data_IF_082840915119
#
_entry.id   IF_082840915119
#
_cell.length_a   1.000
_cell.length_b   1.000
_cell.length_c   1.000
_cell.angle_alpha   90.00
_cell.angle_beta   90.00
_cell.angle_gamma   90.00
#
_symmetry.space_group_name_H-M   'P 1'
#
loop_
_entity.id
_entity.type
_entity.pdbx_description
1 polymer ?
#
# COMPACT_ATOMS: atom_id res chain seq x y z
N UNK A 1 25.88 15.53 9.24
CA UNK A 1 25.75 16.61 10.53
C UNK A 1 24.62 15.73 10.80
N UNK A 2 24.13 14.64 11.36
CA UNK A 2 23.91 13.94 12.66
C UNK A 2 22.51 14.67 13.04
N UNK A 3 21.30 14.00 13.54
CA UNK A 3 21.40 13.41 14.20
C UNK A 3 20.32 12.23 14.03
N UNK A 4 20.92 10.30 14.75
CA UNK A 4 19.68 9.95 14.30
C UNK A 4 19.49 9.82 15.75
N UNK A 5 17.99 9.42 16.22
CA UNK A 5 17.74 9.11 17.51
C UNK A 5 16.96 7.78 17.44
N UNK A 6 17.68 7.04 17.87
CA UNK A 6 16.77 5.68 17.88
C UNK A 6 16.22 5.59 19.85
N UNK A 7 14.92 5.36 19.32
CA UNK A 7 14.12 5.21 21.19
C UNK A 7 14.01 3.74 21.08
N UNK A 8 15.05 3.10 21.55
CA UNK A 8 14.60 1.71 22.24
C UNK A 8 13.48 1.84 23.00
N UNK A 9 12.50 1.37 23.23
CA UNK A 9 11.86 1.22 24.01
C UNK A 9 11.69 -0.30 24.76
N UNK A 10 12.88 -0.43 26.31
CA UNK A 10 13.13 -1.72 26.71
C UNK A 10 11.92 -2.49 27.24
N UNK A 11 11.11 -3.10 27.14
CA UNK A 11 10.04 -3.72 27.83
C UNK A 11 11.12 -4.73 29.00
N UNK A 12 10.90 -3.87 30.48
CA UNK A 12 11.42 -4.73 31.48
C UNK A 12 9.99 -5.48 31.81
N UNK A 13 10.84 -7.13 31.61
CA UNK A 13 9.72 -8.36 32.26
C UNK A 13 10.44 -8.41 33.80
N UNK A 14 9.55 -7.57 34.41
CA UNK A 14 9.38 -8.12 35.72
C UNK A 14 9.35 -10.02 36.10
N UNK A 15 10.46 -10.12 36.57
CA UNK A 15 10.72 -11.21 37.29
C UNK A 15 9.98 -11.24 38.72
N UNK A 16 8.66 -11.79 39.17
CA UNK A 16 8.63 -12.06 40.64
C UNK A 16 8.91 -12.83 41.40
N UNK A 17 10.12 -13.02 41.63
CA UNK A 17 10.70 -14.20 42.94
C UNK A 17 10.27 -14.30 44.26
N UNK A 18 9.07 -14.93 43.97
CA UNK A 18 8.39 -15.95 45.05
C UNK A 18 8.93 -16.27 46.34
N UNK A 19 9.70 -16.06 47.50
CA UNK A 19 10.11 -16.83 47.82
C UNK A 19 9.52 -17.65 48.86
N UNK A 20 10.14 -19.09 48.96
CA UNK A 20 9.90 -20.24 49.85
C UNK A 20 10.41 -20.30 50.90
N UNK A 21 9.30 -20.25 51.70
CA UNK A 21 9.28 -20.74 53.04
C UNK A 21 8.36 -21.63 53.42
N UNK A 22 9.14 -22.90 53.70
CA UNK A 22 9.04 -24.40 54.22
C UNK A 22 8.50 -23.90 55.37
N UNK A 23 7.27 -24.68 55.99
CA UNK A 23 7.16 -25.07 57.00
C UNK A 23 5.42 -25.96 56.85
N UNK A 24 5.72 -27.17 56.94
CA UNK A 24 5.04 -28.29 57.39
C UNK A 24 4.11 -28.58 59.28
N UNK A 25 3.50 -29.92 59.20
CA UNK A 25 2.03 -29.66 58.78
C UNK A 25 1.21 -29.58 59.87
N UNK A 26 0.17 -29.63 60.20
CA UNK A 26 -1.00 -30.22 60.85
C UNK A 26 -2.05 -30.35 60.21
N UNK A 27 -2.99 -31.62 59.67
CA UNK A 27 -4.20 -32.26 59.51
C UNK A 27 -5.46 -31.00 59.37
N UNK A 28 -6.00 -30.96 58.91
CA UNK A 28 -7.19 -30.51 59.04
C UNK A 28 -8.13 -31.27 57.46
N UNK A 29 -9.45 -32.55 57.99
CA UNK A 29 -10.16 -33.00 57.23
C UNK A 29 -11.21 -31.70 56.82
N UNK A 30 -11.23 -31.41 55.49
CA UNK A 30 -12.72 -30.89 55.14
C UNK A 30 -12.96 -30.19 53.89
N UNK A 31 -13.85 -30.95 53.29
CA UNK A 31 -15.09 -30.67 52.26
C UNK A 31 -14.24 -30.38 51.02
N UNK A 32 -14.39 -31.60 50.48
CA UNK A 32 -13.75 -31.34 48.55
C UNK A 32 -14.75 -29.89 47.80
N UNK A 33 -13.81 -28.93 47.65
CA UNK A 33 -14.75 -27.94 46.62
C UNK A 33 -14.04 -28.42 45.11
N UNK A 34 -14.87 -28.84 44.64
CA UNK A 34 -13.90 -29.32 43.30
C UNK A 34 -13.04 -27.86 42.38
N UNK A 35 -12.49 -28.76 42.27
CA UNK A 35 -10.64 -27.99 41.10
C UNK A 35 -10.80 -27.90 39.92
N UNK A 36 -12.48 -28.13 39.63
CA UNK A 36 -12.72 -28.35 38.22
C UNK A 36 -13.87 -26.62 38.05
N UNK A 37 -14.10 -25.52 38.41
CA UNK A 37 -14.88 -24.99 38.40
C UNK A 37 -13.78 -23.75 38.39
N UNK A 38 -12.77 -23.39 38.87
CA UNK A 38 -11.49 -22.54 39.18
C UNK A 38 -10.86 -22.28 37.56
N UNK A 39 -10.60 -23.67 37.13
CA UNK A 39 -9.91 -23.70 35.87
C UNK A 39 -10.85 -23.80 34.28
N UNK A 40 -11.64 -23.77 34.56
CA UNK A 40 -13.25 -23.63 33.73
C UNK A 40 -14.01 -21.98 33.58
N UNK A 41 -13.73 -21.50 34.87
CA UNK A 41 -13.45 -20.13 34.84
C UNK A 41 -12.51 -19.68 34.26
N UNK A 42 -11.46 -19.90 34.54
CA UNK A 42 -10.36 -19.21 33.93
C UNK A 42 -9.92 -19.10 32.22
N UNK A 43 -10.48 -20.53 32.21
CA UNK A 43 -10.45 -20.39 30.36
C UNK A 43 -11.17 -19.64 29.70
N UNK A 44 -12.34 -19.38 30.36
CA UNK A 44 -13.39 -18.50 29.88
C UNK A 44 -13.47 -17.15 29.79
N UNK A 45 -12.32 -16.92 30.98
CA UNK A 45 -12.10 -15.11 30.86
C UNK A 45 -10.43 -14.90 29.92
N UNK A 46 -10.06 -16.08 29.94
CA UNK A 46 -9.31 -15.76 28.91
C UNK A 46 -9.75 -15.91 27.10
N UNK A 47 -10.59 -17.20 26.79
CA UNK A 47 -11.51 -16.90 25.68
C UNK A 47 -12.13 -15.23 25.42
N UNK A 48 -12.79 -14.98 26.90
CA UNK A 48 -13.29 -13.38 26.24
C UNK A 48 -12.56 -12.27 26.08
N UNK A 49 -11.11 -12.89 26.40
CA UNK A 49 -10.13 -11.79 26.11
C UNK A 49 -9.78 -11.97 25.33
N UNK A 50 -9.27 -12.88 24.25
CA UNK A 50 -8.78 -13.12 23.42
C UNK A 50 -9.71 -12.48 21.93
N UNK A 51 -11.17 -12.72 23.00
CA UNK A 51 -12.04 -12.42 21.35
C UNK A 51 -12.13 -11.00 21.37
N UNK A 52 -11.90 -9.99 22.57
CA UNK A 52 -12.20 -8.77 22.84
C UNK A 52 -10.55 -8.20 21.92
N UNK A 53 -9.53 -8.94 21.80
CA UNK A 53 -8.38 -8.68 21.26
C UNK A 53 -8.73 -8.89 19.18
N UNK A 54 -9.21 -9.62 19.41
CA UNK A 54 -9.43 -10.26 17.71
C UNK A 54 -10.73 -8.98 17.11
N UNK A 55 -11.73 -9.07 17.88
CA UNK A 55 -12.52 -7.63 17.71
C UNK A 55 -11.72 -6.10 17.52
N UNK A 56 -10.99 -5.82 18.29
CA UNK A 56 -10.01 -5.01 17.57
C UNK A 56 -9.08 -4.74 16.49
N UNK A 57 -8.59 -5.68 16.35
CA UNK A 57 -8.12 -5.62 15.13
C UNK A 57 -8.63 -5.70 13.74
N UNK A 58 -10.19 -6.62 14.09
CA UNK A 58 -11.38 -6.05 13.22
C UNK A 58 -11.32 -4.79 13.17
N UNK A 59 -11.87 -3.97 14.02
CA UNK A 59 -12.27 -2.54 14.06
C UNK A 59 -11.03 -1.75 13.25
N UNK A 60 -9.97 -2.50 13.73
CA UNK A 60 -8.68 -1.44 12.83
C UNK A 60 -8.81 -1.70 11.13
N UNK A 61 -8.46 -3.08 10.57
CA UNK A 61 -8.89 -3.17 9.38
C UNK A 61 -10.12 -3.87 8.39
N UNK A 62 -11.44 -3.32 9.36
CA UNK A 62 -12.41 -3.01 8.57
C UNK A 62 -12.81 -1.72 7.74
N UNK A 63 -12.14 -1.26 7.96
CA UNK A 63 -12.24 0.43 6.45
C UNK A 63 -10.68 -0.21 5.87
N UNK A 64 -10.37 -0.84 5.88
CA UNK A 64 -9.35 -1.01 4.75
C UNK A 64 -10.01 -1.07 3.69
N UNK A 65 -9.23 -0.79 2.70
CA UNK A 65 -9.63 -0.82 1.02
C UNK A 65 -9.43 -2.53 0.68
N UNK A 66 -8.08 -2.77 0.60
CA UNK A 66 -8.01 -3.71 0.60
C UNK A 66 -8.71 -4.95 0.75
N UNK A 67 -9.15 -4.93 2.60
CA UNK A 67 -10.00 -6.25 2.83
C UNK A 67 -11.83 -5.92 2.36
N UNK A 68 -11.82 -4.79 2.19
CA UNK A 68 -13.19 -4.49 1.59
C UNK A 68 -13.57 -4.81 -0.09
N UNK A 69 -12.22 -4.79 -0.98
CA UNK A 69 -12.12 -5.06 -2.62
C UNK A 69 -12.53 -6.83 -2.62
N UNK A 70 -11.57 -7.14 -1.56
CA UNK A 70 -11.26 -8.88 -1.67
C UNK A 70 -12.47 -9.09 -0.73
N UNK A 71 -13.42 -8.65 -0.14
CA UNK A 71 -14.55 -9.49 0.56
C UNK A 71 -15.72 -8.78 -0.67
N UNK A 72 -15.78 -7.85 -1.56
CA UNK A 72 -16.57 -7.80 -2.79
C UNK A 72 -16.19 -9.21 -3.77
N UNK A 73 -14.96 -8.97 -4.08
CA UNK A 73 -14.44 -9.80 -4.90
C UNK A 73 -15.10 -11.27 -4.35
N UNK A 74 -15.26 -11.86 -3.66
CA UNK A 74 -15.37 -13.15 -2.83
C UNK A 74 -16.79 -12.79 -2.78
N UNK A 75 -17.58 -11.95 -2.53
CA UNK A 75 -19.09 -11.94 -2.54
C UNK A 75 -19.52 -12.41 -4.18
N UNK A 76 -18.66 -11.46 -5.12
CA UNK A 76 -19.02 -11.39 -6.90
C UNK A 76 -19.02 -13.13 -7.04
N UNK A 77 -17.83 -13.69 -6.59
CA UNK A 77 -17.40 -15.14 -7.15
C UNK A 77 -18.39 -16.34 -6.18
N UNK A 78 -19.22 -15.61 -5.00
CA UNK A 78 -19.75 -16.77 -4.55
C UNK A 78 -21.43 -16.50 -5.40
N UNK A 79 -21.47 -15.19 -5.52
CA UNK A 79 -22.91 -14.88 -6.09
C UNK A 79 -22.68 -15.84 -7.70
N UNK A 80 -21.76 -15.67 -8.17
CA UNK A 80 -21.05 -16.69 -9.68
C UNK A 80 -21.47 -18.07 -9.40
N UNK A 81 -20.99 -18.65 -8.29
CA UNK A 81 -21.52 -19.96 -8.27
C UNK A 81 -22.75 -20.33 -7.67
N UNK A 82 -23.39 -19.26 -6.76
CA UNK A 82 -25.01 -19.46 -6.73
C UNK A 82 -25.75 -19.25 -7.95
N UNK A 83 -25.61 -18.34 -8.98
CA UNK A 83 -26.05 -18.46 -10.25
C UNK A 83 -25.96 -19.51 -11.13
N UNK A 84 -24.76 -20.20 -10.98
CA UNK A 84 -24.92 -21.36 -11.90
C UNK A 84 -25.41 -22.56 -11.22
N UNK A 85 -25.54 -22.67 -9.60
CA UNK A 85 -26.52 -23.91 -9.22
C UNK A 85 -27.74 -23.68 -9.42
N UNK A 86 -28.33 -22.78 -9.21
CA UNK A 86 -29.76 -22.09 -9.91
C UNK A 86 -29.82 -22.42 -11.23
N UNK A 87 -28.97 -21.73 -12.08
CA UNK A 87 -29.04 -22.65 -13.47
C UNK A 87 -28.86 -24.17 -13.89
N UNK A 88 -28.53 -24.66 -12.73
CA UNK A 88 -28.97 -26.05 -12.89
C UNK A 88 -29.71 -27.14 -12.86
N UNK A 89 -29.97 -26.46 -11.41
CA UNK A 89 -31.30 -26.55 -10.35
C UNK A 89 -32.91 -26.20 -11.66
N UNK A 90 -32.82 -25.44 -12.47
CA UNK A 90 -33.63 -24.99 -13.21
C UNK A 90 -34.07 -25.75 -14.42
N UNK A 91 -32.44 -26.11 -14.62
CA UNK A 91 -32.62 -27.06 -15.71
C UNK A 91 -33.08 -28.76 -15.30
N UNK A 92 -33.31 -29.19 -14.07
CA UNK A 92 -33.45 -30.46 -13.40
C UNK A 92 -34.93 -30.50 -12.88
N UNK A 93 -35.45 -29.56 -12.53
CA UNK A 93 -36.40 -28.73 -12.09
C UNK A 93 -38.00 -29.06 -12.78
N UNK A 94 -38.87 -30.04 -12.29
CA UNK A 94 -40.09 -30.13 -13.43
C UNK A 94 -41.32 -29.80 -12.74
N UNK A 95 -41.29 -28.89 -11.90
CA UNK A 95 -42.82 -28.50 -11.41
C UNK A 95 -42.88 -27.06 -11.49
N UNK A 96 -43.72 -26.52 -12.13
CA UNK A 96 -44.05 -25.05 -12.13
C UNK A 96 -43.96 -24.04 -11.53
N UNK A 97 -44.43 -24.08 -10.14
CA UNK A 97 -44.43 -23.55 -8.87
C UNK A 97 -42.92 -23.07 -8.59
N UNK A 98 -42.08 -24.43 -8.23
CA UNK A 98 -40.69 -24.62 -8.03
C UNK A 98 -39.77 -24.00 -9.04
N UNK A 99 -40.48 -23.75 -10.64
CA UNK A 99 -39.34 -23.24 -11.51
C UNK A 99 -39.73 -21.92 -11.35
N UNK A 100 -40.56 -21.43 -11.17
CA UNK A 100 -40.94 -19.80 -10.85
C UNK A 100 -40.49 -19.12 -9.61
N UNK A 101 -40.26 -19.90 -8.81
CA UNK A 101 -39.39 -19.67 -7.42
C UNK A 101 -37.81 -19.63 -7.98
N UNK A 102 -37.08 -20.59 -8.50
CA UNK A 102 -35.75 -20.84 -8.55
C UNK A 102 -35.74 -19.53 -10.03
N UNK A 103 -36.75 -19.06 -10.84
CA UNK A 103 -36.10 -18.12 -11.56
C UNK A 103 -36.21 -16.69 -11.09
N UNK A 104 -36.79 -16.00 -9.92
CA UNK A 104 -37.39 -15.04 -9.46
C UNK A 104 -35.75 -14.89 -8.22
N UNK A 105 -35.31 -15.77 -8.06
CA UNK A 105 -34.16 -16.32 -7.12
C UNK A 105 -32.78 -15.95 -8.27
N UNK A 106 -32.64 -16.58 -9.21
CA UNK A 106 -31.84 -16.40 -10.14
C UNK A 106 -31.78 -14.76 -11.04
N UNK A 107 -32.93 -14.08 -11.64
CA UNK A 107 -32.86 -13.17 -11.75
C UNK A 107 -32.30 -11.94 -10.50
N UNK A 108 -32.63 -11.84 -9.61
CA UNK A 108 -32.08 -11.31 -7.97
C UNK A 108 -30.21 -11.38 -8.23
N UNK A 109 -30.20 -12.73 -8.26
CA UNK A 109 -28.48 -12.81 -8.11
C UNK A 109 -27.66 -12.14 -9.22
N UNK A 110 -28.50 -12.52 -10.67
CA UNK A 110 -28.09 -11.85 -11.69
C UNK A 110 -27.90 -10.08 -11.81
N UNK A 111 -28.87 -9.83 -11.21
CA UNK A 111 -29.18 -8.28 -10.93
C UNK A 111 -28.02 -7.65 -9.85
N UNK A 112 -27.79 -8.39 -8.78
CA UNK A 112 -26.28 -8.59 -7.93
C UNK A 112 -24.74 -8.39 -8.39
N UNK A 113 -25.30 -9.52 -9.85
CA UNK A 113 -23.66 -9.34 -10.25
C UNK A 113 -23.28 -8.95 -11.20
N UNK A 114 -24.62 -8.16 -11.46
CA UNK A 114 -24.53 -6.41 -12.34
C UNK A 114 -23.67 -5.51 -11.50
N UNK A 115 -24.36 -4.99 -10.61
CA UNK A 115 -24.09 -4.52 -9.94
C UNK A 115 -22.75 -4.63 -9.03
N UNK A 116 -22.21 -5.46 -9.32
CA UNK A 116 -20.83 -6.11 -8.72
C UNK A 116 -20.01 -6.48 -9.69
N UNK A 117 -20.28 -6.04 -10.89
CA UNK A 117 -19.37 -6.22 -12.10
C UNK A 117 -17.68 -5.80 -11.93
N UNK A 118 -17.82 -4.42 -11.54
CA UNK A 118 -16.59 -4.23 -11.28
C UNK A 118 -15.23 -5.08 -10.48
N UNK A 119 -15.79 -5.58 -9.60
CA UNK A 119 -15.29 -6.39 -8.58
C UNK A 119 -15.09 -8.26 -9.27
N UNK A 120 -15.19 -8.24 -10.53
CA UNK A 120 -14.84 -9.39 -11.55
C UNK A 120 -13.63 -9.83 -11.57
N UNK A 121 -13.01 -8.79 -11.48
CA UNK A 121 -11.54 -9.15 -11.73
C UNK A 121 -10.50 -8.85 -9.49
N UNK A 122 -9.66 -9.33 -9.94
CA UNK A 122 -8.75 -9.70 -8.94
C UNK A 122 -8.58 -8.14 -8.29
N UNK A 123 -8.89 -7.76 -6.74
CA UNK A 123 -8.53 -6.76 -6.49
C UNK A 123 -7.32 -5.90 -6.26
N UNK A 124 -5.80 -7.28 -6.73
CA UNK A 124 -4.65 -6.89 -6.14
C UNK A 124 -4.19 -6.80 -8.07
N UNK A 125 -5.10 -7.03 -8.90
CA UNK A 125 -4.62 -6.67 -10.41
C UNK A 125 -3.69 -4.89 -10.60
N UNK A 126 -4.22 -4.57 -9.90
CA UNK A 126 -3.56 -2.54 -10.29
C UNK A 126 -2.61 -3.02 -9.36
N UNK A 127 -2.06 -3.53 -8.20
CA UNK A 127 -0.79 -3.67 -8.04
C UNK A 127 0.08 -4.68 -8.69
N UNK A 128 -0.72 -5.75 -8.94
CA UNK A 128 0.18 -6.88 -9.63
C UNK A 128 0.61 -6.51 -11.36
N UNK A 129 -0.41 -5.74 -11.47
CA UNK A 129 0.19 -5.17 -13.17
C UNK A 129 0.49 -3.48 -13.15
N UNK A 130 1.80 -3.49 -12.96
CA UNK A 130 2.43 -2.40 -12.64
C UNK A 130 2.02 -1.48 -13.72
N UNK A 131 1.96 0.05 -13.42
CA UNK A 131 1.31 0.84 -14.59
C UNK A 131 2.27 0.73 -15.75
N UNK A 132 1.91 1.07 -16.99
CA UNK A 132 2.82 1.39 -18.24
C UNK A 132 3.58 2.20 -18.09
N UNK A 133 4.91 2.91 -18.07
CA UNK A 133 5.51 4.02 -17.97
C UNK A 133 6.10 4.43 -19.24
N UNK A 134 5.69 5.03 -20.56
CA UNK A 134 5.84 5.39 -21.29
C UNK A 134 7.21 5.91 -21.70
N UNK A 135 8.30 5.82 -22.48
CA UNK A 135 9.47 6.46 -22.21
C UNK A 135 9.63 7.86 -22.51
N UNK A 136 9.89 8.94 -21.22
CA UNK A 136 9.70 10.54 -21.28
C UNK A 136 10.73 11.20 -22.29
N UNK A 137 9.60 12.12 -23.28
CA UNK A 137 10.48 12.50 -24.37
C UNK A 137 11.76 13.02 -23.73
N UNK A 138 12.91 13.16 -24.75
CA UNK A 138 14.13 13.90 -24.63
C UNK A 138 14.29 14.80 -24.71
N UNK A 139 15.08 15.82 -23.47
CA UNK A 139 15.15 17.32 -23.29
C UNK A 139 16.58 17.69 -24.54
N UNK A 140 16.07 18.17 -25.67
CA UNK A 140 16.49 18.56 -26.81
C UNK A 140 17.39 20.05 -26.56
N UNK A 141 16.67 21.06 -26.03
CA UNK A 141 16.74 22.23 -26.03
C UNK A 141 16.66 23.03 -24.05
N UNK A 142 16.94 24.19 -24.26
CA UNK A 142 17.12 24.40 -22.65
C UNK A 142 15.85 24.78 -22.36
N UNK A 143 14.74 25.10 -23.09
CA UNK A 143 13.47 25.72 -22.43
C UNK A 143 12.70 24.41 -22.02
N UNK A 144 13.10 23.21 -22.59
CA UNK A 144 12.17 22.00 -21.84
C UNK A 144 12.48 21.54 -20.75
N UNK A 145 13.93 22.14 -19.83
CA UNK A 145 14.21 21.90 -18.52
C UNK A 145 13.52 21.90 -17.71
N UNK A 146 12.15 22.72 -17.51
CA UNK A 146 10.95 22.66 -16.85
C UNK A 146 9.83 21.62 -16.79
N UNK A 147 9.56 21.20 -17.67
CA UNK A 147 9.48 19.96 -18.84
C UNK A 147 9.39 18.63 -17.75
N UNK A 148 11.20 18.37 -18.44
CA UNK A 148 12.02 17.76 -17.92
C UNK A 148 11.94 17.87 -16.14
N UNK A 149 12.16 18.47 -15.29
CA UNK A 149 11.72 18.22 -13.52
C UNK A 149 10.49 18.14 -13.86
N UNK A 150 9.21 18.70 -14.10
CA UNK A 150 8.08 17.89 -13.94
C UNK A 150 7.76 16.53 -14.24
N UNK A 151 8.76 15.55 -15.13
CA UNK A 151 8.68 14.50 -15.64
C UNK A 151 9.34 13.49 -14.21
N UNK A 152 10.44 14.27 -14.10
CA UNK A 152 11.16 13.64 -13.00
C UNK A 152 10.55 13.35 -11.58
N UNK A 153 9.64 14.55 -11.48
CA UNK A 153 8.63 14.70 -9.97
C UNK A 153 7.68 13.56 -10.04
N UNK A 154 7.07 13.63 -11.36
CA UNK A 154 5.92 12.51 -11.90
C UNK A 154 6.30 10.90 -11.92
N UNK A 155 7.38 10.94 -12.38
CA UNK A 155 7.51 9.67 -12.03
C UNK A 155 8.32 8.92 -10.88
N UNK A 156 8.50 10.16 -9.66
CA UNK A 156 9.11 9.33 -8.12
C UNK A 156 7.51 9.54 -7.57
N UNK A 157 6.92 10.51 -7.71
CA UNK A 157 5.35 10.30 -7.26
C UNK A 157 4.47 8.78 -7.60
N UNK A 158 4.89 8.37 -9.31
CA UNK A 158 4.22 7.20 -9.27
C UNK A 158 4.66 5.83 -8.54
N UNK A 159 6.20 6.18 -8.78
CA UNK A 159 6.91 4.81 -7.94
C UNK A 159 6.31 4.98 -6.51
N UNK A 160 6.16 6.18 -5.54
CA UNK A 160 5.66 6.85 -4.23
C UNK A 160 4.89 5.85 -3.98
N UNK A 161 3.89 6.09 -5.02
CA UNK A 161 2.34 5.51 -5.05
C UNK A 161 2.53 3.81 -5.04
N UNK A 162 3.23 3.87 -5.79
CA UNK A 162 2.85 1.79 -5.46
C UNK A 162 3.67 1.07 -5.08
N UNK A 163 4.54 1.84 -4.21
CA UNK A 163 5.26 1.20 -2.95
C UNK A 163 4.29 1.33 -1.40
N UNK A 164 3.92 2.72 -1.62
CA UNK A 164 3.07 2.79 -0.48
C UNK A 164 1.77 1.81 -0.75
N UNK A 165 1.26 1.30 -1.70
CA UNK A 165 0.18 1.15 -1.91
C UNK A 165 0.40 -0.76 -1.54
N UNK A 166 2.15 -1.47 -1.71
CA UNK A 166 2.42 -2.29 -1.59
C UNK A 166 2.82 -2.64 -0.04
N UNK A 167 3.09 -1.58 0.21
CA UNK A 167 3.58 -0.94 2.08
C UNK A 167 2.55 -1.46 2.80
N UNK A 168 1.04 -0.70 2.59
CA UNK A 168 -0.45 -0.78 3.23
C UNK A 168 -1.05 -2.42 2.86
N UNK A 169 -0.49 -3.08 2.13
CA UNK A 169 -0.66 -4.32 1.90
C UNK A 169 0.16 -5.31 3.10
N UNK A 170 1.24 -5.17 2.99
CA UNK A 170 2.16 -5.68 3.77
C UNK A 170 1.63 -5.73 5.28
N UNK A 171 1.51 -4.59 5.97
CA UNK A 171 0.84 -4.03 7.59
C UNK A 171 -0.81 -4.84 7.75
N UNK A 172 -1.62 -4.93 6.16
CA UNK A 172 -2.84 -5.44 6.68
C UNK A 172 -2.06 -7.33 7.17
N UNK A 173 -1.25 -7.64 5.75
CA UNK A 173 -1.06 -8.89 6.01
C UNK A 173 -0.60 -9.63 7.44
N UNK A 174 0.68 -8.25 8.31
CA UNK A 174 0.84 -8.80 9.79
C UNK A 174 -0.01 -8.29 10.67
N UNK A 175 -1.29 -7.70 10.36
CA UNK A 175 -2.23 -7.29 11.30
C UNK A 175 -3.20 -8.87 11.25
N UNK A 176 -3.51 -9.83 10.06
CA UNK A 176 -4.19 -10.81 9.83
C UNK A 176 -3.45 -12.11 10.11
N UNK A 177 -1.89 -11.62 10.36
CA UNK A 177 -1.39 -12.87 11.02
C UNK A 177 -1.42 -13.02 12.58
N UNK A 178 -1.38 -11.51 13.08
CA UNK A 178 -1.45 -11.44 14.80
C UNK A 178 -3.10 -11.94 14.90
N UNK A 179 -4.20 -11.41 14.20
CA UNK A 179 -5.58 -12.02 14.03
C UNK A 179 -5.07 -13.59 13.91
N UNK A 180 -4.32 -14.42 13.35
CA UNK A 180 -4.54 -15.86 13.10
C UNK A 180 -3.89 -16.38 14.48
N UNK A 181 -3.10 -15.81 14.99
CA UNK A 181 -2.06 -16.31 15.87
C UNK A 181 -3.39 -15.78 17.24
N UNK A 182 -4.05 -15.03 17.53
CA UNK A 182 -4.93 -14.98 18.51
C UNK A 182 -6.08 -16.10 18.37
N UNK A 183 -7.19 -16.37 17.09
CA UNK A 183 -7.37 -17.37 16.86
C UNK A 183 -6.85 -18.63 16.89
N UNK A 184 -5.46 -19.04 17.01
CA UNK A 184 -4.91 -20.48 16.98
C UNK A 184 -4.95 -20.12 18.51
N UNK A 185 -5.00 -19.77 19.76
CA UNK A 185 -4.97 -19.17 20.98
C UNK A 185 -6.11 -19.49 21.54
N UNK A 186 -7.13 -19.17 20.53
CA UNK A 186 -8.71 -19.35 21.58
C UNK A 186 -8.93 -20.41 21.13
N UNK A 187 -8.26 -21.37 19.86
CA UNK A 187 -8.88 -22.72 19.97
C UNK A 187 -8.14 -23.41 21.01
N UNK A 188 -7.16 -23.35 21.41
CA UNK A 188 -6.26 -23.73 22.35
C UNK A 188 -7.29 -23.61 24.15
N UNK A 189 -7.65 -22.40 24.03
CA UNK A 189 -8.60 -22.24 25.37
C UNK A 189 -10.05 -22.66 25.47
N UNK A 190 -10.20 -22.70 23.99
CA UNK A 190 -11.85 -23.20 23.96
C UNK A 190 -12.15 -24.07 22.88
N UNK A 191 -13.03 -25.17 22.58
CA UNK A 191 -13.39 -26.20 21.99
C UNK A 191 -14.35 -25.65 21.05
N UNK A 192 -14.32 -23.92 20.34
CA UNK A 192 -14.99 -23.47 20.15
C UNK A 192 -15.15 -23.63 17.92
N UNK A 193 -15.95 -24.56 18.01
CA UNK A 193 -16.14 -25.02 16.21
C UNK A 193 -16.04 -23.97 15.26
N UNK A 194 -16.51 -22.91 15.94
CA UNK A 194 -16.92 -21.07 14.60
C UNK A 194 -15.57 -20.75 14.90
N UNK A 195 -14.54 -20.55 16.24
CA UNK A 195 -12.93 -20.37 15.74
C UNK A 195 -11.98 -21.38 14.99
N UNK A 196 -12.18 -22.62 14.15
CA UNK A 196 -11.97 -23.18 13.55
C UNK A 196 -12.48 -22.66 11.91
N UNK A 197 -13.65 -22.23 11.65
CA UNK A 197 -14.06 -22.20 10.86
C UNK A 197 -13.59 -21.02 10.47
N UNK A 198 -13.33 -19.57 11.75
CA UNK A 198 -12.83 -18.74 11.11
C UNK A 198 -11.22 -18.83 10.42
N UNK A 199 -10.38 -19.45 11.12
CA UNK A 199 -9.64 -19.83 11.40
C UNK A 199 -8.95 -20.14 9.66
N UNK A 200 -9.91 -21.26 9.04
CA UNK A 200 -9.87 -21.74 7.67
C UNK A 200 -10.19 -20.34 6.84
N UNK A 201 -10.94 -19.88 7.16
CA UNK A 201 -11.55 -18.42 5.93
C UNK A 201 -9.83 -17.75 6.50
N UNK A 202 -9.47 -17.12 7.47
CA UNK A 202 -8.75 -16.35 7.53
C UNK A 202 -6.77 -16.85 6.83
N UNK A 203 -7.05 -18.25 6.96
CA UNK A 203 -6.09 -18.85 6.12
C UNK A 203 -6.10 -18.40 4.62
N UNK A 204 -7.21 -18.81 3.84
CA UNK A 204 -7.44 -18.37 2.82
C UNK A 204 -6.85 -16.95 2.11
N UNK A 205 -7.56 -16.43 3.66
CA UNK A 205 -7.81 -14.53 2.88
C UNK A 205 -5.57 -14.35 3.14
N UNK A 206 -4.92 -14.76 4.28
CA UNK A 206 -3.79 -14.71 4.20
C UNK A 206 -2.89 -15.28 2.81
N UNK A 207 -3.32 -15.98 2.71
CA UNK A 207 -2.82 -17.11 1.53
C UNK A 207 -3.21 -15.82 -0.07
N UNK A 208 -3.84 -15.53 -0.16
CA UNK A 208 -4.48 -14.85 -1.28
C UNK A 208 -3.23 -12.80 -1.09
N UNK A 209 -3.82 -13.17 0.17
CA UNK A 209 -2.82 -11.63 0.05
C UNK A 209 -1.29 -11.40 0.22
N UNK A 210 -0.79 -12.49 0.66
CA UNK A 210 0.64 -12.70 0.61
C UNK A 210 1.31 -13.05 -0.42
N UNK A 211 0.46 -14.24 -1.20
CA UNK A 211 0.98 -14.42 -2.96
C UNK A 211 0.67 -13.20 -3.58
N UNK A 212 -0.12 -12.11 -3.46
CA UNK A 212 -0.34 -10.74 -4.21
C UNK A 212 0.65 -9.56 -3.70
N UNK A 213 1.16 -9.71 -2.81
CA UNK A 213 2.18 -9.25 -1.88
C UNK A 213 3.69 -9.57 -2.38
N UNK A 214 3.82 -10.63 -2.70
CA UNK A 214 5.10 -11.19 -3.27
C UNK A 214 5.22 -11.27 -4.40
N UNK A 215 4.29 -11.93 -5.44
CA UNK A 215 4.15 -10.90 -6.87
C UNK A 215 4.32 -9.32 -7.16
N UNK A 216 3.24 -8.54 -6.51
CA UNK A 216 3.75 -6.86 -6.27
C UNK A 216 5.16 -6.65 -6.10
N UNK A 217 5.61 -7.12 -4.68
CA UNK A 217 7.07 -6.70 -4.70
C UNK A 217 8.24 -7.02 -5.53
N UNK A 218 7.76 -8.24 -6.04
CA UNK A 218 8.99 -8.23 -7.55
C UNK A 218 9.02 -8.05 -8.78
N UNK A 219 7.41 -7.24 -8.70
CA UNK A 219 6.74 -6.83 -10.23
C UNK A 219 7.68 -4.88 -9.89
N UNK A 220 7.21 -4.81 -8.32
CA UNK A 220 8.12 -3.66 -8.18
C UNK A 220 9.09 -3.51 -8.36
N UNK A 221 10.29 -4.35 -8.35
CA UNK A 221 11.43 -4.43 -8.16
C UNK A 221 11.79 -3.55 -9.63
N UNK A 222 11.16 -4.48 -10.45
CA UNK A 222 11.54 -4.26 -11.97
C UNK A 222 10.78 -3.20 -12.76
N UNK A 223 9.90 -2.53 -11.96
CA UNK A 223 9.62 -1.13 -12.06
C UNK A 223 10.32 -0.35 -11.54
N UNK A 224 10.89 -0.44 -10.36
CA UNK A 224 11.81 0.84 -9.50
C UNK A 224 12.73 1.02 -10.40
N UNK A 225 13.23 -0.41 -11.24
CA UNK A 225 14.50 -0.02 -11.90
C UNK A 225 14.79 1.05 -13.29
N UNK A 226 13.22 0.35 -13.67
CA UNK A 226 12.65 1.66 -14.64
C UNK A 226 12.61 2.60 -14.60
N UNK A 227 11.85 2.59 -13.54
CA UNK A 227 11.87 4.21 -13.54
C UNK A 227 13.04 4.97 -12.87
N UNK A 228 13.79 4.48 -12.18
CA UNK A 228 15.44 5.07 -11.82
C UNK A 228 16.24 5.50 -12.74
N UNK A 229 16.08 4.69 -13.97
CA UNK A 229 17.00 4.20 -15.57
C UNK A 229 16.38 5.81 -16.20
N UNK A 230 14.85 5.59 -16.26
CA UNK A 230 14.40 6.93 -17.27
C UNK A 230 14.80 8.55 -16.46
N UNK A 231 14.77 8.49 -15.24
CA UNK A 231 14.89 9.80 -14.22
C UNK A 231 16.65 9.91 -14.09
N UNK A 232 17.23 8.93 -14.60
CA UNK A 232 18.73 9.49 -14.57
C UNK A 232 19.03 9.79 -16.04
N UNK A 233 18.22 9.07 -17.21
CA UNK A 233 18.52 10.00 -17.99
C UNK A 233 18.00 11.31 -18.66
N UNK A 234 16.59 11.61 -17.89
CA UNK A 234 15.76 12.78 -17.77
C UNK A 234 17.11 13.57 -16.80
N UNK A 235 17.68 13.16 -16.11
CA UNK A 235 18.64 14.18 -15.25
C UNK A 235 19.74 14.43 -16.13
N UNK A 236 20.37 13.55 -16.91
CA UNK A 236 21.55 13.66 -17.70
C UNK A 236 21.19 14.74 -18.90
N UNK A 237 20.15 14.55 -19.22
CA UNK A 237 19.38 15.84 -20.45
C UNK A 237 19.87 16.77 -19.98
N UNK A 238 18.75 17.04 -18.51
CA UNK A 238 18.85 18.42 -18.07
C UNK A 238 20.18 18.76 -17.68
N UNK A 239 20.75 18.29 -17.30
CA UNK A 239 22.68 18.64 -16.91
C UNK A 239 23.16 19.41 -18.09
N UNK A 240 22.69 18.52 -19.38
CA UNK A 240 23.78 18.70 -20.28
C UNK A 240 23.31 20.31 -21.19
N UNK A 241 21.82 20.62 -20.87
CA UNK A 241 20.98 21.85 -21.50
C UNK A 241 21.41 23.08 -20.59
N UNK A 242 21.45 22.47 -19.09
CA UNK A 242 22.28 23.82 -18.56
C UNK A 242 23.28 24.25 -18.49
N UNK A 243 24.35 22.87 -19.02
CA UNK A 243 25.34 23.86 -19.38
C UNK A 243 25.66 24.41 -20.83
N UNK A 244 24.94 24.06 -21.56
CA UNK A 244 24.63 24.91 -22.72
C UNK A 244 24.24 25.99 -23.07
N UNK A 245 23.38 26.37 -21.95
CA UNK A 245 22.28 27.87 -21.06
C UNK A 245 23.32 28.52 -20.45
N UNK A 246 24.04 27.59 -20.11
CA UNK A 246 25.30 28.44 -19.21
C UNK A 246 26.33 29.38 -20.17
N UNK A 247 26.66 28.57 -21.62
CA UNK A 247 27.15 28.54 -22.32
C UNK A 247 27.26 30.10 -23.33
N UNK A 248 26.02 30.09 -23.36
CA UNK A 248 25.21 31.05 -24.37
C UNK A 248 25.07 32.25 -23.35
N UNK A 249 24.34 32.51 -22.13
CA UNK A 249 24.87 33.12 -21.19
C UNK A 249 26.02 34.04 -21.00
N UNK A 250 27.51 33.30 -21.11
CA UNK A 250 28.35 33.66 -20.89
C UNK A 250 28.47 34.45 -22.42
N UNK A 251 28.74 33.84 -23.68
CA UNK A 251 28.38 34.44 -24.47
C UNK A 251 27.80 36.27 -24.88
N UNK A 252 26.73 36.13 -23.98
CA UNK A 252 25.85 37.17 -24.58
C UNK A 252 26.13 38.03 -23.37
N UNK A 253 27.14 37.80 -22.24
CA UNK A 253 27.56 38.68 -21.71
C UNK A 253 28.92 39.07 -21.83
N UNK A 254 29.80 38.11 -22.82
CA UNK A 254 30.76 39.11 -23.58
C UNK A 254 30.67 40.12 -24.43
N UNK A 255 29.16 39.70 -25.33
CA UNK A 255 28.54 40.95 -26.60
C UNK A 255 28.33 42.08 -25.79
N UNK A 256 27.32 41.83 -24.46
CA UNK A 256 27.67 43.27 -23.75
C UNK A 256 28.76 43.89 -23.15
N UNK A 257 29.87 43.06 -22.82
CA UNK A 257 31.04 43.38 -22.11
C UNK A 257 31.66 44.88 -23.18
N UNK A 258 31.86 44.03 -24.74
CA UNK A 258 32.02 44.65 -25.83
C UNK A 258 31.99 46.02 -25.92
N UNK A 259 30.31 45.65 -25.74
CA UNK A 259 29.56 46.72 -26.57
C UNK A 259 29.79 48.00 -25.47
N UNK A 260 30.10 47.59 -24.49
CA UNK A 260 29.96 48.50 -23.46
C UNK A 260 31.53 49.36 -23.64
N UNK A 261 32.33 48.36 -23.66
CA UNK A 261 34.16 48.42 -24.27
C UNK A 261 33.89 49.38 -25.28
N UNK A 262 33.50 49.18 -26.53
CA UNK A 262 33.34 50.28 -27.75
C UNK A 262 33.11 51.50 -27.38
N UNK A 263 31.39 51.59 -26.38
CA UNK A 263 31.03 53.01 -25.89
C UNK A 263 32.27 53.91 -25.14
N UNK A 264 33.17 53.39 -24.69
CA UNK A 264 33.75 53.74 -23.39
C UNK A 264 34.83 54.49 -24.21
N UNK A 265 35.19 53.51 -25.21
CA UNK A 265 36.35 53.52 -26.33
C UNK A 265 35.87 54.88 -27.19
N UNK A 266 34.94 55.00 -27.81
CA UNK A 266 33.86 55.83 -28.40
C UNK A 266 34.39 57.44 -28.42
N UNK A 267 33.83 57.10 -26.67
CA UNK A 267 33.67 58.32 -26.17
C UNK A 267 35.01 59.17 -25.33
N UNK A 268 36.17 58.06 -25.46
CA UNK A 268 37.52 58.84 -24.85
C UNK A 268 38.01 59.22 -26.50
N UNK A 269 37.82 58.90 -27.63
CA UNK A 269 38.96 59.22 -28.58
C UNK A 269 37.92 60.25 -30.07
N UNK A 270 36.23 60.32 -29.79
CA UNK A 270 35.58 61.10 -30.59
C UNK A 270 35.14 62.45 -29.89
N UNK A 271 35.69 63.24 -29.95
CA UNK A 271 35.82 65.00 -29.69
C UNK A 271 34.76 65.86 -29.78
N UNK A 272 34.18 65.16 -30.92
CA UNK A 272 32.79 65.97 -31.79
C UNK A 272 31.63 64.89 -31.10
N UNK A 273 30.89 66.02 -30.62
CA UNK A 273 29.48 65.41 -29.86
C UNK A 273 28.43 64.79 -31.21
N UNK A 274 28.32 65.29 -32.11
CA UNK A 274 27.26 65.08 -33.45
C UNK A 274 27.91 63.74 -33.70
N UNK A 275 28.69 63.11 -33.32
CA UNK A 275 29.55 62.38 -34.26
C UNK A 275 29.57 60.95 -32.85
N UNK A 276 29.19 61.17 -31.90
CA UNK A 276 29.30 60.18 -30.12
C UNK A 276 27.92 60.10 -30.60
N UNK A 277 26.49 60.67 -31.03
CA UNK A 277 25.46 60.19 -31.03
C UNK A 277 24.82 59.57 -31.97
N UNK A 278 25.17 59.39 -33.20
CA UNK A 278 25.38 58.96 -34.15
C UNK A 278 26.14 56.80 -33.82
N UNK A 279 27.28 56.72 -32.93
CA UNK A 279 27.75 55.71 -32.62
C UNK A 279 26.95 54.87 -30.72
N UNK A 280 25.90 55.50 -30.30
CA UNK A 280 25.35 54.88 -29.57
C UNK A 280 23.86 55.09 -29.75
N UNK A 281 23.57 55.46 -30.85
CA UNK A 281 22.18 55.14 -31.74
C UNK A 281 21.85 53.72 -32.51
N UNK A 282 23.66 53.08 -33.09
CA UNK A 282 23.56 51.99 -33.58
C UNK A 282 23.90 50.85 -32.68
#
# INVERSE_FOLDING_TARGET
>A
MKIILAVFLIFSLGFCEGNFTAANPSAQIGSGVPQNDKNQTQSAELASSLKAQIKAIDDEIKNNIWISRFSNFIGYQNLQKQSAQLEAELKKSAGTDKIAEIQKRLRAVKEQLILLKEYEKSPFLDIIAMPETPEPARITNPFSIISGFSTIRNLQAQKMEQKNAIENIKILIDKLEAKRALYERLMQASADASAAAELKNLDYELGEFSSAYEIAQTTYDVYEKKINSQIAVQTADIKAQVKRAGNIAVWILVVIALSFFCKVVAKKYIKNDENFYIVNKA
#
